data_IF_272072525538
#
_entry.id   IF_272072525538
#
_cell.length_a   1.000
_cell.length_b   1.000
_cell.length_c   1.000
_cell.angle_alpha   90.00
_cell.angle_beta   90.00
_cell.angle_gamma   90.00
#
_symmetry.space_group_name_H-M   'P 1'
#
loop_
_entity.id
_entity.type
_entity.pdbx_description
1 polymer ?
#
# COMPACT_ATOMS: atom_id res chain seq x y z
N UNK A 1 -8.22 -11.50 -2.79
CA UNK A 1 -8.59 -10.11 -2.21
C UNK A 1 -7.48 -9.63 -1.84
N UNK A 2 -6.86 -8.40 -2.31
CA UNK A 2 -6.00 -7.90 -2.15
C UNK A 2 -5.84 -7.38 -0.47
N UNK A 3 -4.87 -8.15 0.14
CA UNK A 3 -5.12 -7.53 2.05
C UNK A 3 -4.39 -6.31 2.14
N UNK A 4 -3.43 -6.47 1.19
CA UNK A 4 -2.53 -4.79 1.97
C UNK A 4 -2.00 -4.57 0.28
N UNK A 5 -1.74 -3.12 0.35
CA UNK A 5 -0.90 -2.32 -0.66
C UNK A 5 0.38 -1.89 0.15
N UNK A 6 1.34 -1.96 -0.89
CA UNK A 6 2.73 -1.54 -1.15
C UNK A 6 2.39 -0.07 -1.45
N UNK A 7 3.26 0.86 -1.10
CA UNK A 7 2.96 2.09 -1.84
C UNK A 7 4.34 2.86 -1.91
N UNK A 8 4.85 3.57 -2.61
CA UNK A 8 6.54 3.69 -3.29
C UNK A 8 5.89 5.24 -4.11
N UNK A 9 6.65 6.17 -3.33
CA UNK A 9 6.84 7.37 -4.24
C UNK A 9 7.37 7.19 -5.52
N UNK A 10 6.75 7.90 -6.45
CA UNK A 10 6.98 7.69 -7.99
C UNK A 10 7.01 9.39 -8.76
N UNK A 11 8.52 9.57 -9.41
CA UNK A 11 8.81 10.02 -10.10
C UNK A 11 9.05 10.56 -11.30
N UNK A 12 8.27 10.50 -12.68
CA UNK A 12 9.00 9.91 -13.59
C UNK A 12 9.05 11.54 -14.46
N UNK A 13 10.38 11.36 -15.28
CA UNK A 13 10.90 12.58 -15.99
C UNK A 13 9.63 12.31 -17.77
N UNK A 14 9.29 11.49 -17.85
CA UNK A 14 8.46 10.67 -19.07
C UNK A 14 7.18 11.58 -19.07
N UNK A 15 6.81 12.35 -20.01
CA UNK A 15 5.49 12.79 -20.39
C UNK A 15 3.93 11.88 -20.77
N UNK A 16 4.16 10.94 -19.86
CA UNK A 16 3.56 10.01 -19.60
C UNK A 16 2.40 10.55 -18.93
N UNK A 17 0.84 10.19 -19.37
CA UNK A 17 -0.54 10.16 -18.56
C UNK A 17 -1.30 8.95 -18.27
N UNK A 18 -1.30 8.40 -16.84
CA UNK A 18 -1.92 7.55 -16.34
C UNK A 18 -3.22 7.70 -15.66
N UNK A 19 -4.23 6.66 -15.74
CA UNK A 19 -5.32 6.57 -14.75
C UNK A 19 -5.53 6.33 -13.15
N UNK A 20 -5.75 7.16 -12.35
CA UNK A 20 -5.89 6.91 -11.24
C UNK A 20 -6.74 6.12 -10.69
N UNK A 21 -6.16 4.63 -10.35
CA UNK A 21 -7.51 3.97 -9.93
C UNK A 21 -8.58 4.35 -8.87
N UNK A 22 -7.89 4.99 -7.94
CA UNK A 22 -9.08 5.63 -6.66
C UNK A 22 -9.70 6.73 -6.82
N UNK A 23 -9.36 7.23 -8.15
CA UNK A 23 -11.17 8.47 -8.72
C UNK A 23 -10.92 8.97 -9.97
N UNK A 24 -10.28 8.27 -10.90
CA UNK A 24 -10.31 7.62 -12.06
C UNK A 24 -10.09 8.91 -13.07
N UNK A 25 -9.52 10.09 -12.36
CA UNK A 25 -8.75 11.16 -13.21
C UNK A 25 -7.30 10.83 -13.83
N UNK A 26 -7.04 11.69 -14.47
CA UNK A 26 -5.89 11.34 -15.31
C UNK A 26 -4.69 12.21 -14.46
N UNK A 27 -3.72 11.41 -14.57
CA UNK A 27 -2.21 11.62 -13.43
C UNK A 27 -1.01 12.03 -14.91
N UNK A 28 -0.77 12.94 -14.70
CA UNK A 28 0.94 13.12 -15.29
C UNK A 28 1.90 12.80 -14.66
N UNK A 29 2.61 11.57 -15.46
CA UNK A 29 3.95 11.16 -14.77
C UNK A 29 4.49 12.06 -14.32
N UNK A 30 4.89 12.95 -14.59
CA UNK A 30 5.88 14.43 -13.82
C UNK A 30 5.68 14.73 -13.08
N UNK A 31 4.31 14.87 -12.64
CA UNK A 31 3.59 15.32 -10.98
C UNK A 31 4.21 14.83 -9.92
N UNK A 32 4.32 14.51 -8.79
CA UNK A 32 4.33 13.46 -7.66
C UNK A 32 3.41 12.76 -7.70
N UNK A 33 3.36 11.57 -7.71
CA UNK A 33 2.78 10.91 -7.34
C UNK A 33 3.45 9.50 -6.99
N UNK A 34 2.29 8.59 -6.74
CA UNK A 34 2.83 7.50 -5.59
C UNK A 34 2.36 5.93 -6.92
N UNK A 35 3.23 4.92 -6.50
CA UNK A 35 2.93 3.82 -7.17
C UNK A 35 2.66 2.98 -6.16
N UNK A 36 1.18 2.29 -6.28
CA UNK A 36 0.66 1.43 -5.50
C UNK A 36 0.41 -0.19 -5.80
N UNK A 37 0.83 -1.00 -5.26
CA UNK A 37 1.35 -2.31 -5.53
C UNK A 37 0.40 -3.78 -4.80
N UNK A 38 -0.38 -4.07 -5.30
CA UNK A 38 -1.41 -5.30 -4.68
C UNK A 38 -0.40 -6.07 -3.49
N UNK A 39 -0.49 -6.33 -2.27
CA UNK A 39 0.53 -7.04 -1.53
C UNK A 39 2.08 -7.37 -2.01
N UNK A 40 2.62 -6.22 -2.95
CA UNK A 40 3.53 -5.74 -3.30
C UNK A 40 4.25 -6.31 -4.43
N UNK A 41 3.18 -7.05 -5.89
CA UNK A 41 3.04 -7.42 -7.12
C UNK A 41 3.39 -6.13 -7.59
N UNK A 42 4.84 -6.33 -8.20
CA UNK A 42 5.82 -5.13 -8.99
C UNK A 42 4.96 -5.37 -10.37
N UNK A 43 3.97 -6.42 -11.03
CA UNK A 43 3.39 -6.88 -12.49
C UNK A 43 2.29 -5.94 -12.71
N UNK A 44 1.61 -5.68 -11.00
CA UNK A 44 0.39 -5.28 -11.10
C UNK A 44 0.21 -3.87 -10.69
N UNK A 45 1.21 -3.33 -10.68
CA UNK A 45 1.17 -2.15 -10.14
C UNK A 45 0.54 -1.17 -10.72
N UNK A 46 0.08 0.62 -9.74
CA UNK A 46 -1.03 0.69 -10.65
C UNK A 46 -0.76 2.48 -10.24
N UNK A 47 -0.62 3.52 -10.96
CA UNK A 47 -0.16 4.96 -10.79
C UNK A 47 -1.48 5.98 -9.84
N UNK A 48 -1.74 5.98 -8.87
CA UNK A 48 -2.20 7.26 -7.99
C UNK A 48 -1.73 8.47 -7.41
N UNK A 49 -2.79 9.32 -7.39
CA UNK A 49 -2.32 10.82 -6.74
C UNK A 49 -2.10 10.18 -5.21
N UNK A 50 -0.96 10.96 -4.70
CA UNK A 50 -0.43 11.17 -3.31
C UNK A 50 -1.98 11.68 -2.74
N UNK A 51 -2.50 12.07 -2.58
CA UNK A 51 -3.34 12.50 -2.35
C UNK A 51 -4.88 11.50 -2.52
N UNK A 52 -5.40 10.85 -3.13
CA UNK A 52 -6.02 9.83 -3.19
C UNK A 52 -5.61 8.96 -2.35
N UNK A 53 -4.46 8.31 -2.47
CA UNK A 53 -3.87 7.54 -1.18
C UNK A 53 -4.27 7.81 -0.05
N UNK A 54 -3.79 9.20 0.30
CA UNK A 54 -3.57 9.91 1.46
C UNK A 54 -5.70 9.07 2.03
N UNK A 55 -6.40 9.75 1.54
CA UNK A 55 -7.71 9.71 1.75
C UNK A 55 -8.24 8.63 1.72
N UNK A 56 -7.41 7.25 0.85
CA UNK A 56 -7.84 6.14 1.03
C UNK A 56 -7.93 5.70 2.31
N UNK A 57 -6.32 5.26 2.75
CA UNK A 57 -5.89 5.45 4.15
C UNK A 57 -7.06 6.24 5.27
N UNK A 58 -7.12 7.39 5.03
CA UNK A 58 -8.35 8.07 6.40
C UNK A 58 -9.20 7.47 6.26
N UNK A 59 -9.78 7.08 5.56
CA UNK A 59 -11.19 6.22 5.24
C UNK A 59 -11.12 4.96 5.73
N UNK A 60 -9.75 4.49 5.94
CA UNK A 60 -9.57 3.05 6.35
C UNK A 60 -10.39 1.62 5.25
N UNK A 61 -10.52 2.26 4.12
CA UNK A 61 -10.52 1.39 2.72
C UNK A 61 -8.96 0.59 1.81
N UNK A 62 -8.31 1.67 2.19
CA UNK A 62 -6.75 1.25 2.06
C UNK A 62 -5.80 0.77 3.35
N UNK A 63 -5.87 -0.32 3.20
CA UNK A 63 -4.61 -0.88 4.25
C UNK A 63 -3.18 -0.65 3.61
N UNK A 64 -2.28 -0.20 4.31
CA UNK A 64 -0.77 -0.24 3.93
C UNK A 64 -0.32 -1.72 4.31
N UNK A 65 0.74 -2.01 3.83
CA UNK A 65 2.09 -2.82 4.21
C UNK A 65 2.21 -3.09 6.03
N UNK A 66 1.83 -1.66 7.03
CA UNK A 66 2.24 -1.31 8.20
C UNK A 66 1.00 -1.26 8.83
N UNK A 67 0.04 -0.67 8.28
CA UNK A 67 -1.56 -1.60 8.88
C UNK A 67 -1.58 -2.55 9.13
N UNK A 68 -1.66 -3.53 7.87
CA UNK A 68 -2.04 -5.10 7.56
C UNK A 68 -0.92 -5.75 8.66
N UNK A 69 0.38 -5.59 8.66
CA UNK A 69 1.42 -5.53 9.84
C UNK A 69 1.14 -5.89 11.26
N UNK A 70 0.40 -4.84 11.60
CA UNK A 70 -0.52 -4.47 13.03
C UNK A 70 -1.57 -5.18 13.08
N UNK A 71 -2.46 -5.21 11.98
CA UNK A 71 -3.40 -6.43 12.54
C UNK A 71 -2.97 -7.87 12.78
N UNK A 72 -1.86 -8.18 12.13
CA UNK A 72 -1.17 -9.81 12.26
C UNK A 72 -0.95 -9.91 13.91
N UNK A 73 -0.98 -11.06 14.71
CA UNK A 73 -1.11 -11.84 15.86
C UNK A 73 0.46 -11.95 16.04
N UNK A 74 1.25 -11.33 17.08
CA UNK A 74 2.18 -11.48 17.23
C UNK A 74 2.69 -12.38 17.42
N UNK A 75 3.70 -13.54 17.02
CA UNK A 75 3.12 -15.16 17.04
C UNK A 75 3.71 -14.65 18.43
N UNK A 76 3.20 -15.63 19.79
CA UNK A 76 4.17 -15.77 20.75
C UNK A 76 5.26 -16.02 21.13
N UNK A 77 6.01 -15.38 21.41
CA UNK A 77 8.02 -15.96 21.50
C UNK A 77 8.17 -16.74 21.90
N UNK A 78 9.35 -17.73 21.94
CA UNK A 78 9.57 -19.07 21.87
C UNK A 78 9.69 -19.23 23.45
N UNK A 79 9.60 -18.19 24.13
CA UNK A 79 9.57 -18.10 25.74
C UNK A 79 8.40 -18.08 26.53
N UNK A 80 7.03 -18.01 25.34
CA UNK A 80 5.72 -18.39 25.58
C UNK A 80 5.64 -19.99 25.74
N UNK A 81 6.39 -20.48 25.23
CA UNK A 81 6.36 -21.74 24.30
C UNK A 81 7.51 -22.62 26.34
N UNK A 82 8.29 -22.33 26.42
CA UNK A 82 8.86 -22.65 27.21
C UNK A 82 8.14 -23.05 28.65
N UNK A 83 7.42 -21.72 29.31
CA UNK A 83 7.11 -21.22 30.37
C UNK A 83 5.19 -21.79 30.77
N UNK A 84 4.72 -22.78 29.47
CA UNK A 84 3.26 -22.61 29.31
C UNK A 84 3.23 -24.24 29.87
N UNK A 85 4.41 -24.90 30.29
CA UNK A 85 3.93 -25.94 30.88
C UNK A 85 5.06 -26.76 32.16
N UNK A 86 4.52 -25.80 33.09
CA UNK A 86 4.18 -25.93 34.70
C UNK A 86 3.07 -26.11 35.24
#
# INVERSE_FOLDING_TARGET
>A
MTEWWAVRRAHSRRPATYTCPLCGRKLHAMSEHVVIAPEGDVEGRRHAHTECVLAARKSGTFKTYDDWRATQPRQPGLLARIFGRG
#
